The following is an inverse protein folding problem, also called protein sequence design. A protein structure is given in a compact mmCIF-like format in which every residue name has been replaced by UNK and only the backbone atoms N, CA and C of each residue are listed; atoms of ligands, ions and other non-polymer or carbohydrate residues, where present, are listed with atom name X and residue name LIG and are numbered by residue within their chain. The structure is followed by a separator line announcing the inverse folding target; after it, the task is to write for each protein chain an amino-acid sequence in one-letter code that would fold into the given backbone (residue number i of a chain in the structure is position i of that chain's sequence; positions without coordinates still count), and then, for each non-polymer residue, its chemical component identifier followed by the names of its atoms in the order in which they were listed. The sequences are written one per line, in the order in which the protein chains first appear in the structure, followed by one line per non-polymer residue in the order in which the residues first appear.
data_IF_476783363607
#
_entry.id   IF_476783363607
#
_cell.length_a   1.000
_cell.length_b   1.000
_cell.length_c   1.000
_cell.angle_alpha   90.00
_cell.angle_beta   90.00
_cell.angle_gamma   90.00
#
_symmetry.space_group_name_H-M   'P 1'
#
loop_
_entity.id
_entity.type
_entity.pdbx_description
1 polymer ?
#
# COMPACT_ATOMS: atom_id res chain seq x y z
N UNK A 1 -17.34 -0.38 -12.42
CA UNK A 1 -16.17 -0.23 -13.64
C UNK A 1 -16.14 1.01 -14.01
N UNK A 2 -16.83 2.05 -13.80
CA UNK A 2 -17.52 3.44 -14.39
C UNK A 2 -16.68 4.72 -13.51
N UNK A 3 -16.27 4.14 -12.21
CA UNK A 3 -15.65 5.18 -11.24
C UNK A 3 -13.97 4.86 -12.12
N UNK A 4 -13.39 3.23 -11.44
CA UNK A 4 -12.22 2.79 -12.58
C UNK A 4 -11.94 3.56 -13.85
N UNK A 5 -13.50 3.44 -14.29
CA UNK A 5 -12.72 4.26 -15.97
C UNK A 5 -12.52 5.29 -16.16
N UNK A 6 -13.19 6.04 -15.14
CA UNK A 6 -13.04 7.74 -15.08
C UNK A 6 -11.77 8.23 -14.74
N UNK A 7 -11.46 7.30 -13.79
CA UNK A 7 -10.02 7.55 -13.02
C UNK A 7 -9.07 7.42 -13.65
N UNK A 8 -9.01 6.62 -14.88
CA UNK A 8 -7.97 6.17 -15.86
C UNK A 8 -7.90 6.95 -16.62
N UNK A 9 -9.15 7.33 -17.53
CA UNK A 9 -9.10 8.47 -18.37
C UNK A 9 -8.75 10.03 -17.68
N UNK A 10 -8.90 10.37 -16.53
CA UNK A 10 -8.24 11.39 -16.25
C UNK A 10 -6.83 11.31 -16.15
N UNK A 11 -5.95 10.48 -15.59
CA UNK A 11 -5.49 9.73 -15.21
C UNK A 11 -4.04 9.97 -16.78
N UNK A 12 -4.75 9.51 -17.90
CA UNK A 12 -4.18 9.43 -19.13
C UNK A 12 -4.84 11.51 -19.80
N UNK A 13 -5.63 11.56 -19.95
CA UNK A 13 -5.43 13.30 -20.48
C UNK A 13 -4.79 14.00 -19.80
N UNK A 14 -4.87 14.06 -18.33
CA UNK A 14 -4.82 15.33 -17.28
C UNK A 14 -3.62 14.49 -16.50
N UNK A 15 -2.57 13.92 -16.51
CA UNK A 15 -1.44 13.57 -16.21
C UNK A 15 -0.85 15.05 -15.35
N UNK A 16 -0.32 14.31 -13.98
CA UNK A 16 0.72 15.56 -12.88
C UNK A 16 1.58 15.69 -13.69
N UNK A 17 1.72 17.13 -13.76
CA UNK A 17 2.91 17.71 -13.96
C UNK A 17 4.45 17.62 -12.97
N UNK A 18 4.17 17.66 -11.53
CA UNK A 18 4.42 17.75 -10.67
C UNK A 18 4.37 17.01 -9.26
N UNK A 19 4.72 16.29 -8.56
CA UNK A 19 4.54 15.87 -6.83
C UNK A 19 4.52 17.38 -5.91
N UNK A 20 3.16 17.60 -6.20
CA UNK A 20 2.82 19.01 -5.03
C UNK A 20 3.41 18.35 -3.57
N UNK A 21 4.67 18.56 -2.72
CA UNK A 21 4.98 18.76 -1.97
C UNK A 21 4.70 19.39 -0.98
N UNK A 22 4.14 20.95 -1.45
CA UNK A 22 3.40 21.27 -0.70
C UNK A 22 2.88 20.75 0.09
N UNK A 23 2.99 20.88 1.96
CA UNK A 23 2.11 20.47 3.06
C UNK A 23 0.91 20.99 2.15
N UNK A 24 -0.35 20.16 2.58
CA UNK A 24 -1.52 20.72 2.80
C UNK A 24 -1.48 22.12 3.48
N UNK A 25 -1.55 23.07 3.46
CA UNK A 25 -1.95 24.10 4.77
C UNK A 25 -2.78 23.13 6.02
N UNK A 26 -1.89 23.28 6.80
CA UNK A 26 -1.99 22.46 8.08
C UNK A 26 -3.19 22.55 8.85
N UNK A 27 -4.77 21.70 8.19
CA UNK A 27 -5.55 21.26 9.51
C UNK A 27 -4.63 20.40 10.50
N UNK A 28 -4.28 21.02 11.83
CA UNK A 28 -3.84 20.60 13.28
C UNK A 28 -3.68 19.20 13.19
N UNK A 29 -2.08 19.40 13.17
CA UNK A 29 -1.14 18.20 13.94
C UNK A 29 -1.62 16.79 13.27
N UNK A 30 -2.21 15.94 12.61
CA UNK A 30 -3.13 14.92 12.75
C UNK A 30 -1.77 14.04 12.89
N UNK A 31 -1.81 13.44 14.01
CA UNK A 31 -0.55 12.33 14.54
C UNK A 31 -0.61 11.28 13.35
N UNK A 32 0.28 11.28 12.57
CA UNK A 32 0.41 10.38 11.37
C UNK A 32 0.39 8.88 11.85
N UNK A 33 1.34 8.73 12.73
CA UNK A 33 1.42 7.39 13.56
C UNK A 33 0.06 7.33 14.50
N UNK A 34 -0.47 7.67 14.32
CA UNK A 34 -2.41 7.43 15.01
C UNK A 34 -3.23 6.75 13.94
N UNK A 35 -3.08 7.71 13.10
CA UNK A 35 -3.82 7.42 11.77
C UNK A 35 -3.05 6.28 11.07
N UNK A 36 -1.89 5.71 11.11
CA UNK A 36 -1.49 4.45 10.61
C UNK A 36 -1.60 3.66 11.89
N UNK A 37 -1.71 3.36 12.96
CA UNK A 37 -2.18 2.55 13.93
C UNK A 37 -3.68 2.22 13.51
N UNK A 38 -4.54 2.96 13.55
CA UNK A 38 -5.94 3.17 13.83
C UNK A 38 -6.24 2.59 12.47
N UNK A 39 -5.72 2.51 11.51
CA UNK A 39 -6.07 2.27 9.92
C UNK A 39 -5.37 0.59 10.13
N UNK A 40 -4.35 0.49 10.60
CA UNK A 40 -4.10 -0.89 10.60
C UNK A 40 -4.46 -1.94 11.55
N UNK A 41 -5.50 -1.60 12.99
CA UNK A 41 -6.04 -2.36 14.04
C UNK A 41 -7.37 -2.48 13.76
N UNK A 42 -8.13 -1.48 12.96
CA UNK A 42 -9.25 -1.13 11.89
C UNK A 42 -9.53 -2.20 10.91
N UNK A 43 -8.17 -2.92 10.23
CA UNK A 43 -8.14 -3.76 9.38
C UNK A 43 -8.66 -4.91 9.31
N UNK A 44 -9.30 -6.08 10.18
CA UNK A 44 -9.45 -7.11 10.14
C UNK A 44 -8.65 -8.15 9.41
N UNK A 45 -8.07 -7.77 7.95
CA UNK A 45 -7.61 -8.74 7.36
C UNK A 45 -6.22 -9.16 8.31
N UNK A 46 -5.15 -8.93 8.60
CA UNK A 46 -3.87 -9.31 9.23
C UNK A 46 -4.23 -9.86 10.52
N UNK A 47 -5.71 -9.98 11.59
CA UNK A 47 -6.01 -10.63 12.52
C UNK A 47 -7.11 -11.83 11.99
N UNK A 48 -7.39 -11.86 10.81
CA UNK A 48 -8.00 -13.52 9.68
C UNK A 48 -6.91 -13.75 9.46
N UNK A 49 -5.67 -13.15 8.52
CA UNK A 49 -4.79 -14.19 8.07
C UNK A 49 -3.84 -14.79 9.57
N UNK A 50 -3.72 -14.04 10.61
CA UNK A 50 -2.57 -14.88 11.73
C UNK A 50 -3.70 -15.96 12.39
N UNK A 51 -4.79 -15.90 12.44
CA UNK A 51 -5.83 -16.77 13.17
C UNK A 51 -5.99 -17.69 11.93
N UNK A 52 -6.18 -17.82 10.91
CA UNK A 52 -6.18 -18.79 9.56
C UNK A 52 -5.33 -19.84 9.34
N UNK A 53 -3.70 -18.93 9.23
CA UNK A 53 -2.48 -19.26 9.13
C UNK A 53 -1.32 -19.79 9.77
N UNK A 54 -1.36 -18.93 10.82
CA UNK A 54 -0.52 -18.97 12.11
C UNK A 54 -0.33 -21.40 12.41
N UNK A 55 -1.70 -21.19 12.69
CA UNK A 55 -1.63 -22.78 13.35
C UNK A 55 -0.81 -23.96 12.86
N UNK A 56 -1.22 -23.07 11.09
CA UNK A 56 0.00 -24.49 10.52
C UNK A 56 0.64 -24.79 10.70
N UNK A 57 1.89 -23.43 11.23
CA UNK A 57 2.72 -23.51 11.35
C UNK A 57 3.51 -23.97 12.85
N UNK A 58 2.81 -24.29 13.20
CA UNK A 58 3.37 -24.74 14.65
C UNK A 58 3.03 -26.29 15.37
N UNK A 59 4.49 -26.36 15.00
CA UNK A 59 4.78 -28.09 15.34
C UNK A 59 3.83 -28.52 16.58
N UNK A 60 3.70 -29.91 16.37
CA UNK A 60 2.63 -30.45 17.41
C UNK A 60 4.06 -30.92 18.53
N UNK A 61 3.30 -30.73 19.62
CA UNK A 61 3.96 -30.85 21.05
C UNK A 61 5.09 -29.60 21.51
N UNK A 62 4.94 -28.76 20.67
CA UNK A 62 5.41 -27.49 21.47
C UNK A 62 4.06 -26.29 22.03
N UNK A 63 4.80 -25.20 22.52
CA UNK A 63 4.05 -24.24 22.93
C UNK A 63 3.37 -23.25 21.99
N UNK A 64 1.94 -23.44 21.30
CA UNK A 64 1.52 -22.64 20.40
C UNK A 64 1.45 -21.29 20.56
N UNK A 65 1.83 -20.66 21.75
CA UNK A 65 2.00 -19.49 22.30
C UNK A 65 3.04 -18.71 21.85
N UNK A 66 4.43 -19.75 22.59
CA UNK A 66 5.20 -19.47 22.23
C UNK A 66 6.09 -19.08 20.66
N UNK A 67 5.32 -20.69 19.59
CA UNK A 67 5.56 -20.43 18.32
C UNK A 67 4.60 -19.16 17.43
N UNK A 68 3.79 -18.82 17.80
CA UNK A 68 2.48 -17.68 17.52
C UNK A 68 3.87 -16.61 17.09
N UNK A 69 4.27 -16.53 18.75
CA UNK A 69 4.41 -14.85 19.19
C UNK A 69 6.40 -14.65 18.22
N UNK A 70 7.32 -16.42 18.58
CA UNK A 70 8.15 -15.68 17.18
C UNK A 70 8.02 -15.82 15.63
N UNK A 71 6.82 -16.20 15.46
CA UNK A 71 6.37 -16.34 13.94
C UNK A 71 5.97 -14.53 13.59
N UNK A 72 4.78 -14.23 14.77
CA UNK A 72 4.59 -12.64 14.55
C UNK A 72 6.13 -11.46 14.82
N UNK A 73 7.51 -11.98 15.56
CA UNK A 73 7.95 -11.09 15.49
C UNK A 73 8.73 -11.69 14.32
N UNK A 74 8.80 -11.87 13.90
CA UNK A 74 9.62 -12.52 12.66
C UNK A 74 8.98 -11.90 11.28
N UNK A 75 7.76 -11.72 11.10
CA UNK A 75 6.91 -11.10 10.56
C UNK A 75 7.13 -9.42 10.37
N UNK A 76 6.92 -9.36 11.64
CA UNK A 76 7.08 -7.62 12.25
C UNK A 76 8.70 -6.98 12.05
N UNK A 77 9.32 -8.26 11.66
CA UNK A 77 11.10 -7.39 11.60
C UNK A 77 11.31 -7.60 10.33
N UNK A 78 11.06 -8.51 9.39
CA UNK A 78 10.12 -8.18 7.83
C UNK A 78 9.99 -7.38 7.23
N UNK A 79 8.70 -7.16 7.93
CA UNK A 79 7.80 -5.67 7.47
C UNK A 79 8.30 -4.26 7.93
N UNK A 80 8.77 -4.49 8.90
CA UNK A 80 10.25 -3.09 9.54
C UNK A 80 11.63 -2.77 8.49
N UNK A 81 11.83 -4.00 8.41
CA UNK A 81 13.19 -3.68 7.63
C UNK A 81 12.69 -3.65 5.86
N UNK A 82 11.78 -3.91 5.72
CA UNK A 82 11.11 -3.53 4.04
C UNK A 82 10.84 -1.96 3.73
N UNK A 83 10.15 -1.96 5.26
CA UNK A 83 9.43 -0.68 5.20
C UNK A 83 10.73 0.36 5.22
N UNK A 84 11.87 0.53 6.03
CA UNK A 84 13.16 1.08 6.25
C UNK A 84 14.04 0.69 4.67
N UNK A 85 13.87 0.05 4.33
CA UNK A 85 14.85 -0.14 2.45
C UNK A 85 13.60 0.77 2.09
N UNK A 86 12.32 0.68 1.90
CA UNK A 86 11.49 1.67 1.30
C UNK A 86 11.86 3.14 1.66
N UNK A 87 11.87 3.66 2.79
CA UNK A 87 12.36 4.66 3.14
C UNK A 87 13.36 5.17 2.28
N UNK A 88 14.76 4.73 2.70
CA UNK A 88 16.05 5.33 2.32
C UNK A 88 15.93 4.98 0.76
N UNK A 89 15.44 3.70 0.16
CA UNK A 89 15.45 3.98 -1.26
C UNK A 89 14.13 5.41 -1.91
N UNK A 90 13.26 5.32 -1.25
CA UNK A 90 13.04 6.55 -1.91
C UNK A 90 13.35 8.18 -1.31
N UNK A 91 14.00 8.04 -0.15
CA UNK A 91 15.01 9.34 -0.08
C UNK A 91 15.76 9.09 -1.19
N UNK A 92 17.15 8.73 -1.89
CA UNK A 92 17.43 8.98 -2.98
C UNK A 92 17.30 8.49 -4.40
N UNK A 93 15.98 8.04 -4.51
CA UNK A 93 14.83 7.90 -5.65
C UNK A 93 14.44 9.25 -5.65
N UNK A 94 14.42 10.36 -5.00
CA UNK A 94 13.13 10.86 -5.00
C UNK A 94 13.71 12.62 -6.06
N UNK A 95 14.86 12.46 -6.06
CA UNK A 95 15.54 13.68 -6.65
C UNK A 95 15.25 12.86 -8.40
N UNK A 96 14.76 11.49 -8.63
CA UNK A 96 14.57 11.28 -10.22
C UNK A 96 12.55 11.10 -9.59
N UNK A 97 12.21 10.87 -9.04
CA UNK A 97 10.63 10.33 -8.57
C UNK A 97 10.03 11.58 -8.98
N UNK A 98 10.67 12.70 -8.41
CA UNK A 98 10.20 14.12 -8.71
C UNK A 98 10.42 14.53 -10.13
N UNK A 99 10.74 14.47 -10.79
CA UNK A 99 10.78 14.77 -12.38
C UNK A 99 9.76 14.73 -12.97
N UNK A 100 9.12 15.53 -14.11
CA UNK A 100 7.67 15.78 -14.37
C UNK A 100 7.52 14.79 -15.31
N UNK A 101 8.56 14.28 -16.31
CA UNK A 101 8.46 12.95 -17.24
C UNK A 101 8.17 12.01 -16.32
N UNK A 102 8.95 11.75 -15.15
CA UNK A 102 8.54 10.32 -14.44
C UNK A 102 7.07 10.14 -14.14
N UNK A 103 6.69 11.45 -13.06
CA UNK A 103 5.27 11.59 -12.69
C UNK A 103 4.23 11.55 -13.91
N UNK A 104 4.55 11.92 -14.99
CA UNK A 104 3.44 11.64 -16.15
C UNK A 104 3.57 10.28 -16.47
N UNK A 105 4.83 9.54 -17.04
CA UNK A 105 4.90 8.00 -16.81
C UNK A 105 4.00 7.49 -15.75
N UNK A 106 4.30 7.74 -14.29
CA UNK A 106 3.51 6.93 -13.40
C UNK A 106 2.05 6.99 -13.52
N UNK A 107 1.70 8.14 -14.07
CA UNK A 107 0.16 8.58 -13.99
C UNK A 107 -0.42 7.78 -15.15
N UNK A 108 0.23 7.85 -16.40
CA UNK A 108 -0.58 6.78 -17.11
C UNK A 108 -0.33 5.71 -17.46
N UNK A 109 0.77 5.10 -16.69
CA UNK A 109 0.71 3.27 -16.44
C UNK A 109 -0.32 2.87 -15.40
N UNK A 110 -0.56 4.07 -14.68
CA UNK A 110 -1.49 3.51 -13.39
C UNK A 110 -2.73 3.98 -14.18
N UNK A 111 -3.14 4.80 -14.98
CA UNK A 111 -4.32 5.13 -15.87
C UNK A 111 -4.66 3.82 -16.75
N UNK A 112 -3.60 3.33 -17.40
CA UNK A 112 -4.15 2.20 -18.21
C UNK A 112 -4.11 0.73 -17.55
N UNK A 113 -3.64 0.91 -16.02
CA UNK A 113 -4.27 -0.30 -15.30
C UNK A 113 -5.32 0.04 -14.86
N UNK A 114 -5.97 1.02 -14.63
CA UNK A 114 -7.31 1.12 -14.09
C UNK A 114 -8.48 1.39 -15.07
N UNK A 115 -8.06 1.59 -16.60
CA UNK A 115 -8.63 1.45 -17.75
C UNK A 115 -8.73 -0.45 -17.83
N UNK A 116 -7.92 -1.04 -17.61
CA UNK A 116 -7.86 -2.61 -17.85
C UNK A 116 -8.31 -3.38 -16.63
N UNK A 117 -8.38 -2.78 -15.39
CA UNK A 117 -9.39 -3.38 -14.47
C UNK A 117 -10.80 -3.37 -14.68
N UNK A 118 -11.04 -1.38 -14.80
CA UNK A 118 -12.47 -1.13 -15.50
C UNK A 118 -13.16 -2.07 -16.38
N UNK A 119 -12.60 -2.34 -17.67
CA UNK A 119 -12.31 -3.83 -18.79
C UNK A 119 -13.15 -4.93 -18.39
N UNK A 120 -11.83 -5.35 -17.57
CA UNK A 120 -11.80 -6.61 -16.82
C UNK A 120 -12.99 -6.43 -15.70
N UNK A 121 -13.70 -5.65 -14.62
CA UNK A 121 -14.78 -5.89 -14.50
C UNK A 121 -15.97 -5.42 -14.90
N UNK A 122 -16.11 -5.15 -16.02
CA UNK A 122 -17.22 -4.79 -16.94
C UNK A 122 -17.41 -5.97 -17.37
N UNK A 123 -16.41 -6.90 -18.61
CA UNK A 123 -16.54 -8.32 -18.42
C UNK A 123 -16.67 -9.23 -17.72
N UNK A 124 -16.32 -9.53 -16.63
CA UNK A 124 -16.59 -10.09 -14.95
C UNK A 124 -18.11 -9.58 -14.83
N UNK A 125 -18.76 -10.62 -15.70
CA UNK A 125 -19.94 -10.92 -15.27
C UNK A 125 -20.26 -11.98 -14.05
N UNK A 126 -20.34 -11.00 -12.90
CA UNK A 126 -21.45 -11.92 -11.92
C UNK A 126 -22.81 -12.21 -12.65
#
# INVERSE_FOLDING_TARGET
AGYLCWLGIQLLLRPRQQFNTHPAESDSTSNWFLRGMLGNVLNPKMGVFYVSFLPQFIPAGHSPVSWTFLLVTIHVLIGTLWSLTLITATRYAAGILKKPAVVKWMDRTTGCLFLLFAAKLAMSRR
#
